data_IF_465689656886
#
_entry.id   IF_465689656886
#
_cell.length_a   1.000
_cell.length_b   1.000
_cell.length_c   1.000
_cell.angle_alpha   90.00
_cell.angle_beta   90.00
_cell.angle_gamma   90.00
#
_symmetry.space_group_name_H-M   'P 1'
#
loop_
_entity.id
_entity.type
_entity.pdbx_description
1 polymer ?
#
# COMPACT_ATOMS: atom_id res chain seq x y z
N UNK A 1 -1.50 9.45 -51.38
CA UNK A 1 -2.23 8.23 -50.44
C UNK A 1 -1.18 7.53 -50.10
N UNK A 2 -0.58 7.35 -48.99
CA UNK A 2 0.44 6.84 -49.02
C UNK A 2 -0.38 5.28 -48.19
N UNK A 3 -0.10 4.57 -48.83
CA UNK A 3 -0.60 2.86 -48.29
C UNK A 3 0.49 2.62 -47.01
N UNK A 4 -0.08 2.00 -46.65
CA UNK A 4 0.37 1.49 -45.23
C UNK A 4 1.17 1.86 -43.41
N UNK A 5 0.15 2.77 -43.44
CA UNK A 5 0.22 2.86 -41.69
C UNK A 5 0.22 1.66 -41.03
N UNK A 6 1.14 0.65 -41.31
CA UNK A 6 1.36 -0.08 -40.16
C UNK A 6 2.48 -1.04 -40.10
N UNK A 7 3.73 0.29 -40.13
CA UNK A 7 4.94 0.37 -40.95
C UNK A 7 5.98 -0.39 -39.67
N UNK A 8 5.88 -0.89 -38.53
CA UNK A 8 6.94 -1.24 -38.05
C UNK A 8 6.59 -2.59 -37.23
N UNK A 9 6.26 -3.51 -37.58
CA UNK A 9 6.35 -4.92 -37.10
C UNK A 9 7.75 -5.62 -36.47
N UNK A 10 8.07 -5.54 -35.38
CA UNK A 10 9.47 -6.09 -34.89
C UNK A 10 9.47 -7.75 -34.37
N UNK A 11 10.14 -8.51 -35.10
CA UNK A 11 9.77 -10.07 -34.69
C UNK A 11 11.14 -9.89 -33.51
N UNK A 12 10.40 -10.66 -32.35
CA UNK A 12 10.62 -10.81 -31.16
C UNK A 12 10.81 -12.32 -30.87
N UNK A 13 12.15 -12.84 -30.69
CA UNK A 13 12.40 -13.95 -29.86
C UNK A 13 11.53 -14.40 -28.74
N UNK A 14 10.58 -15.62 -29.25
CA UNK A 14 9.54 -15.74 -27.72
C UNK A 14 10.24 -16.28 -26.85
N UNK A 15 11.28 -16.89 -26.94
CA UNK A 15 11.78 -17.46 -25.52
C UNK A 15 12.82 -16.59 -24.72
N UNK A 16 13.57 -15.34 -25.82
CA UNK A 16 14.32 -14.48 -25.03
C UNK A 16 12.93 -13.12 -24.56
N UNK A 17 12.04 -13.20 -25.21
CA UNK A 17 10.70 -12.34 -24.58
C UNK A 17 10.17 -13.09 -23.49
N UNK A 18 10.11 -14.39 -23.11
CA UNK A 18 9.34 -14.65 -22.12
C UNK A 18 10.07 -14.91 -20.61
N UNK A 19 11.97 -15.40 -20.97
CA UNK A 19 12.18 -15.08 -19.82
C UNK A 19 13.02 -13.28 -19.41
N UNK A 20 12.62 -12.62 -20.48
CA UNK A 20 12.47 -11.09 -19.90
C UNK A 20 11.51 -10.80 -19.12
N UNK A 21 10.57 -10.78 -19.84
CA UNK A 21 9.60 -10.27 -19.07
C UNK A 21 8.88 -11.35 -17.66
N UNK A 22 9.38 -12.38 -17.74
CA UNK A 22 9.19 -12.98 -16.50
C UNK A 22 9.76 -12.64 -15.34
N UNK A 23 11.71 -12.64 -15.50
CA UNK A 23 12.15 -12.18 -14.57
C UNK A 23 12.00 -10.37 -14.53
N UNK A 24 12.01 -9.86 -15.16
CA UNK A 24 11.28 -8.36 -14.60
C UNK A 24 9.85 -8.69 -13.71
N UNK A 25 8.89 -9.20 -14.11
CA UNK A 25 7.68 -9.40 -13.08
C UNK A 25 8.19 -10.22 -11.84
N UNK A 26 8.56 -10.93 -12.05
CA UNK A 26 9.51 -11.80 -10.74
C UNK A 26 10.01 -11.16 -9.47
N UNK A 27 11.45 -10.09 -10.22
CA UNK A 27 11.91 -9.26 -9.44
C UNK A 27 11.02 -7.92 -8.84
N UNK A 28 10.24 -8.00 -9.48
CA UNK A 28 9.36 -6.41 -9.03
C UNK A 28 8.42 -7.15 -7.85
N UNK A 29 7.64 -8.15 -8.25
CA UNK A 29 7.62 -9.12 -7.09
C UNK A 29 7.90 -9.47 -5.60
N UNK A 30 9.49 -9.82 -5.72
CA UNK A 30 10.22 -10.20 -4.71
C UNK A 30 10.38 -8.85 -4.13
N UNK A 31 10.83 -7.42 -4.49
CA UNK A 31 11.44 -6.81 -4.52
C UNK A 31 10.10 -5.76 -3.70
N UNK A 32 9.45 -5.38 -4.57
CA UNK A 32 8.60 -4.15 -4.02
C UNK A 32 7.42 -4.73 -3.60
N UNK A 33 6.76 -5.81 -3.74
CA UNK A 33 5.19 -7.00 -3.17
C UNK A 33 5.17 -7.64 -2.31
N UNK A 34 6.11 -8.65 -2.31
CA UNK A 34 5.77 -10.10 -1.54
C UNK A 34 6.38 -10.08 -0.01
N UNK A 35 7.46 -9.70 -0.23
CA UNK A 35 8.38 -9.88 0.83
C UNK A 35 8.19 -8.55 1.55
N UNK A 36 8.72 -8.29 3.05
CA UNK A 36 8.53 -6.73 4.07
C UNK A 36 10.07 -7.09 4.01
N UNK A 37 10.55 -5.50 4.09
CA UNK A 37 11.82 -4.92 4.48
C UNK A 37 12.37 -5.52 6.00
N UNK A 38 13.79 -5.88 6.14
CA UNK A 38 14.08 -6.48 7.33
C UNK A 38 14.10 -5.48 8.26
N UNK A 39 14.28 -4.00 7.95
CA UNK A 39 14.73 -3.03 9.18
C UNK A 39 13.36 -2.53 9.84
N UNK A 40 12.25 -2.60 9.25
CA UNK A 40 10.51 -2.20 9.58
C UNK A 40 9.33 -3.31 9.38
N UNK A 41 9.71 -4.76 9.17
CA UNK A 41 8.91 -5.54 8.99
C UNK A 41 7.58 -5.33 7.57
N UNK A 42 7.78 -4.12 7.35
CA UNK A 42 6.32 -4.00 6.31
C UNK A 42 6.65 -4.32 4.73
N UNK A 43 5.57 -4.54 4.45
CA UNK A 43 5.77 -4.53 2.78
C UNK A 43 5.07 -2.62 2.32
N UNK A 44 5.31 -3.16 0.90
CA UNK A 44 5.00 -1.47 0.34
C UNK A 44 4.02 -1.28 0.73
N UNK A 45 2.76 -1.78 0.76
CA UNK A 45 0.93 -1.43 0.76
C UNK A 45 0.75 -1.17 2.60
N UNK A 46 1.59 -1.98 3.33
CA UNK A 46 1.50 -1.37 4.42
C UNK A 46 2.31 -0.05 5.13
N UNK A 47 3.43 -0.02 4.89
CA UNK A 47 4.16 1.27 5.11
C UNK A 47 3.70 2.43 4.11
N UNK A 48 2.73 2.39 3.22
CA UNK A 48 2.28 3.27 2.52
C UNK A 48 0.84 3.57 3.02
N UNK A 49 0.34 2.46 3.63
CA UNK A 49 -1.07 3.17 4.53
C UNK A 49 -0.92 3.95 5.46
N UNK A 50 0.51 3.81 6.40
CA UNK A 50 1.07 4.34 7.53
C UNK A 50 1.20 5.86 7.30
N UNK A 51 2.20 5.76 6.11
CA UNK A 51 2.38 6.94 5.40
C UNK A 51 0.95 8.13 5.22
N UNK A 52 0.33 7.31 4.43
CA UNK A 52 -0.75 8.26 4.16
C UNK A 52 -1.14 8.70 5.36
N UNK A 53 -2.05 8.03 6.54
CA UNK A 53 -2.55 8.04 7.53
C UNK A 53 -2.04 9.09 8.39
N UNK A 54 -0.81 9.04 8.52
CA UNK A 54 0.15 10.35 8.66
C UNK A 54 -0.26 11.67 8.72
N UNK A 55 0.19 11.94 7.18
CA UNK A 55 0.16 12.61 6.50
C UNK A 55 -1.41 13.37 6.38
N UNK A 56 -2.36 12.48 6.51
CA UNK A 56 -4.02 12.96 6.55
C UNK A 56 -4.21 13.15 7.84
N UNK A 57 -2.95 13.40 8.87
CA UNK A 57 -3.19 13.67 10.30
C UNK A 57 -4.27 12.75 11.02
N UNK A 58 -4.02 11.53 11.08
CA UNK A 58 -4.89 10.77 11.00
C UNK A 58 -4.43 9.95 12.61
N UNK A 59 -3.97 10.51 13.43
CA UNK A 59 -3.19 9.95 14.82
C UNK A 59 -4.41 9.25 15.83
N UNK A 60 -3.73 8.45 16.53
CA UNK A 60 -4.55 8.08 17.65
C UNK A 60 -4.93 8.98 18.71
N UNK A 61 -4.80 10.61 18.83
CA UNK A 61 -5.72 11.20 19.09
C UNK A 61 -6.53 12.21 18.67
N UNK A 62 -6.99 11.33 17.12
CA UNK A 62 -7.74 12.46 16.55
C UNK A 62 -9.19 11.01 16.67
N UNK A 63 -10.22 11.87 15.91
CA UNK A 63 -11.20 11.21 15.53
C UNK A 63 -10.80 9.50 14.40
N UNK A 64 -11.31 8.58 14.17
CA UNK A 64 -11.79 8.13 13.76
C UNK A 64 -12.12 8.01 11.54
N UNK A 65 -11.58 8.19 10.91
CA UNK A 65 -11.88 8.36 9.66
C UNK A 65 -12.49 7.55 9.08
N UNK A 66 -13.34 7.68 7.88
CA UNK A 66 -14.28 6.53 6.87
C UNK A 66 -12.71 5.86 5.98
N UNK A 67 -12.44 4.59 6.17
CA UNK A 67 -11.63 4.24 5.56
C UNK A 67 -11.55 3.92 3.77
N UNK A 68 -12.66 4.21 3.38
CA UNK A 68 -12.87 5.10 2.27
C UNK A 68 -12.27 5.96 1.92
N UNK A 69 -11.13 6.91 2.99
CA UNK A 69 -10.93 8.49 2.37
C UNK A 69 -9.52 7.62 2.84
N UNK A 70 -8.99 6.95 3.30
CA UNK A 70 -7.72 6.65 3.54
C UNK A 70 -7.44 5.59 2.55
N UNK A 71 -8.47 4.82 2.22
CA UNK A 71 -7.88 4.19 0.72
C UNK A 71 -7.77 4.62 0.11
N UNK A 72 -8.28 5.83 -0.44
CA UNK A 72 -8.58 6.93 -1.58
C UNK A 72 -6.96 7.86 -1.82
N UNK A 73 -6.82 8.12 -0.85
CA UNK A 73 -5.57 8.70 -0.04
C UNK A 73 -4.25 8.37 -0.54
N UNK A 74 -4.27 6.76 -0.05
CA UNK A 74 -3.34 5.84 -0.41
C UNK A 74 -2.65 5.70 -1.62
N UNK A 75 -3.83 4.95 -2.39
CA UNK A 75 -3.91 4.90 -3.77
C UNK A 75 -3.66 5.88 -4.89
N UNK A 76 -4.47 7.26 -4.79
CA UNK A 76 -4.02 8.24 -5.30
C UNK A 76 -2.51 9.04 -4.78
N UNK A 77 -2.18 8.73 -4.18
CA UNK A 77 -0.49 8.96 -3.83
C UNK A 77 0.85 8.54 -3.91
N UNK A 78 0.38 7.33 -3.49
CA UNK A 78 1.72 6.43 -3.02
C UNK A 78 1.32 5.14 -3.40
N UNK A 79 0.18 4.40 -4.40
CA UNK A 79 0.07 3.21 -4.24
C UNK A 79 -0.66 2.75 -5.18
N UNK A 80 -0.42 2.94 -7.07
CA UNK A 80 -0.86 2.63 -7.66
C UNK A 80 -1.49 1.27 -8.11
N UNK A 81 -2.44 0.60 -7.12
CA UNK A 81 -3.39 -0.39 -7.50
C UNK A 81 -4.35 -0.75 -6.96
N UNK A 82 -4.90 -1.45 -7.14
CA UNK A 82 -6.91 -1.69 -6.43
C UNK A 82 -7.09 -1.40 -4.99
N UNK A 83 -8.20 -0.10 -4.92
CA UNK A 83 -8.36 -0.33 -3.57
C UNK A 83 -9.08 -1.05 -2.75
N UNK A 84 -9.42 -2.71 -3.34
CA UNK A 84 -9.30 -3.88 -2.74
C UNK A 84 -8.22 -4.27 -1.50
N UNK A 85 -7.16 -4.01 -2.53
CA UNK A 85 -5.74 -4.39 -2.03
C UNK A 85 -5.35 -3.71 -1.03
N UNK A 86 -5.42 -2.10 -0.76
CA UNK A 86 -5.46 -1.56 -0.23
C UNK A 86 -5.91 -1.74 1.36
N UNK A 87 -7.39 -1.67 0.79
CA UNK A 87 -8.36 -2.18 2.38
C UNK A 87 -8.08 -3.09 2.69
N UNK A 88 -8.01 -4.45 2.18
CA UNK A 88 -7.79 -5.44 2.94
C UNK A 88 -6.42 -5.78 3.46
N UNK A 89 -5.07 -5.08 3.16
CA UNK A 89 -4.42 -4.78 3.87
C UNK A 89 -4.48 -3.72 5.18
N UNK A 90 -4.89 -3.09 5.03
CA UNK A 90 -5.49 -1.89 6.34
C UNK A 90 -6.53 -2.47 7.13
N UNK A 91 -7.45 -3.45 7.01
CA UNK A 91 -8.26 -4.41 7.41
C UNK A 91 -7.06 -5.75 8.09
N UNK A 92 -6.17 -6.20 7.78
CA UNK A 92 -5.72 -7.02 8.40
C UNK A 92 -4.22 -6.93 9.35
N UNK A 93 -4.06 -5.03 9.56
CA UNK A 93 -3.39 -3.98 10.33
C UNK A 93 -4.25 -4.12 11.32
N UNK A 94 -5.31 -4.11 11.19
CA UNK A 94 -6.82 -3.60 12.34
C UNK A 94 -7.28 -4.82 13.86
N UNK A 95 -7.19 -6.13 12.65
CA UNK A 95 -7.83 -7.45 13.26
C UNK A 95 -6.50 -7.25 14.27
N UNK A 96 -6.95 -7.86 15.58
CA UNK A 96 -5.72 -8.54 16.64
C UNK A 96 -5.76 -9.68 16.96
N UNK A 97 -6.68 -10.37 16.10
CA UNK A 97 -6.21 -11.97 15.87
C UNK A 97 -5.53 -12.53 14.49
N UNK A 98 -5.30 -10.89 13.88
CA UNK A 98 -4.37 -11.43 13.08
C UNK A 98 -2.84 -10.48 12.68
N UNK A 99 -3.07 -9.76 13.62
CA UNK A 99 -1.59 -9.14 13.59
C UNK A 99 -1.50 -8.83 15.73
N UNK A 100 -0.65 -9.51 15.71
CA UNK A 100 0.11 -9.21 17.36
C UNK A 100 -0.32 -8.13 18.30
N UNK A 101 0.43 -7.06 17.65
CA UNK A 101 0.01 -5.45 17.70
C UNK A 101 -0.31 -4.71 16.15
N UNK A 102 -1.73 -4.54 16.54
CA UNK A 102 -2.58 -3.72 15.56
C UNK A 102 -1.73 -2.28 15.82
N UNK A 103 -1.66 -1.67 14.23
CA UNK A 103 -0.74 -0.92 14.21
C UNK A 103 -2.17 -0.05 13.07
N UNK A 104 -3.04 0.00 13.62
CA UNK A 104 -4.47 0.55 12.99
C UNK A 104 -5.78 0.21 13.97
N UNK A 105 -6.34 1.21 14.40
CA UNK A 105 -7.70 0.86 15.08
C UNK A 105 -8.99 1.43 14.62
N UNK A 106 -9.50 0.29 14.70
CA UNK A 106 -10.14 0.25 13.78
C UNK A 106 -11.70 0.72 14.35
N UNK A 107 -13.03 0.87 13.73
CA UNK A 107 -14.39 1.18 14.41
C UNK A 107 -15.17 0.59 13.06
N UNK A 108 -16.24 -0.14 13.54
CA UNK A 108 -17.23 -1.09 12.89
C UNK A 108 -16.51 -2.36 12.41
N UNK A 109 -17.51 -3.01 11.95
CA UNK A 109 -17.21 -4.31 11.61
C UNK A 109 -15.94 -4.68 10.50
N UNK A 110 -14.56 -4.94 11.20
CA UNK A 110 -13.35 -5.43 10.63
C UNK A 110 -13.29 -6.85 10.52
N UNK A 111 -14.22 -8.13 10.46
CA UNK A 111 -13.95 -9.45 10.39
C UNK A 111 -13.77 -9.92 11.67
N UNK A 112 -14.33 -11.20 11.65
CA UNK A 112 -14.48 -12.32 12.58
C UNK A 112 -12.90 -13.52 12.55
N UNK A 113 -12.63 -14.11 13.44
CA UNK A 113 -12.00 -15.36 13.39
C UNK A 113 -12.55 -16.41 13.01
N UNK A 114 -14.08 -16.37 12.49
CA UNK A 114 -14.89 -17.31 12.15
C UNK A 114 -14.60 -17.39 10.42
N UNK A 115 -14.38 -16.52 9.72
CA UNK A 115 -13.77 -16.48 8.14
C UNK A 115 -14.83 -15.28 7.72
N UNK A 116 -15.36 -14.59 8.97
CA UNK A 116 -16.22 -13.16 8.07
C UNK A 116 -15.52 -11.95 7.57
N UNK A 117 -15.53 -11.53 6.37
CA UNK A 117 -15.30 -10.53 5.91
C UNK A 117 -15.69 -8.98 6.39
N UNK A 118 -14.96 -8.34 6.16
CA UNK A 118 -14.80 -7.12 7.24
C UNK A 118 -16.18 -6.31 5.93
N UNK A 119 -16.70 -5.66 6.93
CA UNK A 119 -17.56 -4.74 5.73
C UNK A 119 -17.61 -3.68 5.11
N UNK A 120 -18.09 -3.12 3.70
CA UNK A 120 -17.46 -2.65 3.03
C UNK A 120 -16.44 -1.14 3.83
N UNK A 121 -15.86 -0.33 2.88
CA UNK A 121 -14.93 0.81 3.45
C UNK A 121 -15.61 2.10 3.54
N UNK A 122 -16.96 1.89 3.18
CA UNK A 122 -17.64 2.95 3.27
C UNK A 122 -18.74 3.13 4.98
N UNK A 123 -18.68 1.59 5.59
CA UNK A 123 -18.95 1.82 6.87
C UNK A 123 -18.11 1.91 7.86
N UNK A 124 -16.39 1.70 7.33
CA UNK A 124 -15.94 1.26 8.62
C UNK A 124 -15.27 2.36 8.96
N UNK A 125 -14.48 3.09 10.01
CA UNK A 125 -13.30 4.18 10.05
C UNK A 125 -12.12 3.13 10.61
N UNK A 126 -11.29 4.36 10.67
CA UNK A 126 -9.72 4.03 10.97
C UNK A 126 -9.14 4.95 11.50
N UNK A 127 -8.36 4.99 12.46
CA UNK A 127 -6.81 5.90 12.70
C UNK A 127 -5.82 4.67 12.99
N UNK A 128 -4.54 5.74 13.55
CA UNK A 128 -3.71 5.03 13.73
C UNK A 128 -3.74 4.60 14.96
N UNK A 129 -3.02 3.11 15.55
CA UNK A 129 -3.10 2.77 16.58
C UNK A 129 -1.94 3.75 17.54
N UNK A 130 -1.75 3.81 18.90
CA UNK A 130 -0.84 4.16 19.95
C UNK A 130 0.71 3.81 19.37
N UNK A 131 0.70 2.30 18.80
CA UNK A 131 1.86 1.63 18.93
C UNK A 131 2.61 2.21 17.25
N UNK A 132 1.67 2.27 16.51
CA UNK A 132 2.17 3.11 15.09
C UNK A 132 2.61 4.13 15.06
N UNK A 133 2.50 5.01 16.12
CA UNK A 133 3.43 6.16 16.44
C UNK A 133 4.67 6.05 16.82
N UNK A 134 5.43 4.91 17.32
CA UNK A 134 7.03 4.49 17.04
C UNK A 134 7.45 4.20 16.16
N UNK A 135 6.40 3.63 14.92
CA UNK A 135 6.83 3.31 13.63
C UNK A 135 7.39 4.48 12.92
N UNK A 136 6.24 5.38 13.03
CA UNK A 136 6.57 6.77 12.61
C UNK A 136 7.27 8.18 13.39
N UNK A 137 7.90 7.19 14.22
CA UNK A 137 8.52 8.35 15.10
C UNK A 137 9.49 9.34 14.28
N UNK A 138 9.41 10.79 14.88
CA UNK A 138 11.11 11.48 13.76
C UNK A 138 10.91 11.24 12.64
N UNK A 139 9.97 10.75 11.59
CA UNK A 139 10.23 10.80 10.28
C UNK A 139 10.18 11.93 9.48
N UNK A 140 9.94 13.48 10.33
CA UNK A 140 9.94 14.13 9.41
C UNK A 140 11.19 14.92 9.69
N UNK A 141 12.50 14.47 10.34
CA UNK A 141 13.48 14.82 11.01
C UNK A 141 14.91 14.04 10.25
N UNK A 142 14.44 14.03 8.72
CA UNK A 142 15.95 13.51 8.08
C UNK A 142 16.34 12.06 8.93
N UNK A 143 15.65 11.33 8.83
CA UNK A 143 16.22 9.92 10.13
C UNK A 143 15.62 8.44 8.74
N UNK A 144 15.10 9.07 8.10
CA UNK A 144 14.84 7.89 6.72
C UNK A 144 14.67 8.61 5.05
N UNK A 145 15.61 7.91 4.08
CA UNK A 145 15.66 8.23 2.86
C UNK A 145 14.05 8.32 2.40
N UNK A 146 13.93 9.26 1.41
CA UNK A 146 12.81 9.43 0.58
C UNK A 146 12.93 9.39 -0.59
N UNK A 147 11.84 8.63 -1.42
CA UNK A 147 11.80 9.09 -2.79
C UNK A 147 10.82 9.54 -3.47
N UNK A 148 11.05 9.75 -4.86
CA UNK A 148 9.54 10.23 -5.64
C UNK A 148 8.60 9.23 -5.85
N UNK A 149 7.71 9.50 -5.26
CA UNK A 149 6.26 8.40 -5.74
C UNK A 149 6.11 8.06 -6.94
N UNK A 150 5.26 7.29 -7.85
CA UNK A 150 5.09 6.78 -9.04
C UNK A 150 4.99 7.47 -10.18
N UNK A 151 4.18 8.65 -9.80
CA UNK A 151 4.02 9.95 -10.84
C UNK A 151 4.89 11.21 -10.54
N UNK A 152 5.83 11.00 -9.59
CA UNK A 152 6.89 11.74 -9.24
C UNK A 152 6.26 12.74 -8.88
N UNK A 153 5.38 13.29 -8.24
CA UNK A 153 4.52 14.59 -7.68
C UNK A 153 4.64 14.58 -6.37
N UNK A 154 4.64 13.27 -5.09
CA UNK A 154 4.92 13.30 -3.79
C UNK A 154 6.44 12.39 -3.69
N UNK A 155 6.66 12.54 -2.61
CA UNK A 155 7.50 11.80 -1.43
C UNK A 155 7.00 10.37 -0.69
N UNK A 156 7.72 9.51 -0.78
CA UNK A 156 7.32 8.74 0.31
C UNK A 156 8.51 7.68 0.82
N UNK A 157 8.39 7.21 2.35
CA UNK A 157 9.64 6.36 2.75
C UNK A 157 10.24 5.78 2.33
N UNK A 158 11.32 4.78 2.25
CA UNK A 158 11.76 3.88 1.88
C UNK A 158 12.35 2.67 2.87
#
# INVERSE_FOLDING_TARGET
MDEYIFDKVHEVDLKKTMETSYIDYAMSVIAARALPDVRDGLKPVQRRILYAMIELNNGPDKPHRKCARIVGDTMGKFHPHGDSSIYEALVKLAQDFSTRYPLIDGHGNFGSVDGDGAAAMRYTEARLSKISMEMLSDINKDTVDFIPNFDETEKEPT
#
